data_IF_509259242118
#
_entry.id   IF_509259242118
#
_cell.length_a   1.000
_cell.length_b   1.000
_cell.length_c   1.000
_cell.angle_alpha   90.00
_cell.angle_beta   90.00
_cell.angle_gamma   90.00
#
_symmetry.space_group_name_H-M   'P 1'
#
loop_
_entity.id
_entity.type
_entity.pdbx_description
1 polymer ?
#
# COMPACT_ATOMS: atom_id res chain seq x y z
N UNK A 1 -1.19 9.77 -1.92
CA UNK A 1 -0.84 8.23 -1.62
C UNK A 1 0.23 8.16 -0.60
N UNK A 2 0.70 7.73 -0.26
CA UNK A 2 2.29 7.40 0.40
C UNK A 2 2.76 6.18 0.10
N UNK A 3 3.96 6.05 -0.08
CA UNK A 3 4.70 4.27 -0.52
C UNK A 3 5.66 4.49 -1.25
N UNK A 4 6.52 3.12 -0.72
CA UNK A 4 7.44 2.94 -2.02
C UNK A 4 7.13 2.56 -3.38
N UNK A 5 7.47 3.24 -4.15
CA UNK A 5 7.38 3.30 -5.69
C UNK A 5 8.80 3.15 -6.76
N UNK A 6 9.84 4.08 -6.11
CA UNK A 6 11.44 3.79 -6.86
C UNK A 6 11.98 2.39 -7.33
N UNK A 7 11.94 1.70 -6.07
CA UNK A 7 12.84 0.25 -6.26
C UNK A 7 12.35 -0.60 -7.01
N UNK A 8 12.67 -1.89 -7.05
CA UNK A 8 12.46 -2.82 -8.48
C UNK A 8 11.64 -4.27 -7.08
N UNK A 9 11.31 -3.97 -5.80
CA UNK A 9 10.60 -4.79 -4.70
C UNK A 9 9.56 -5.20 -4.93
N UNK A 10 8.95 -5.81 -4.08
CA UNK A 10 7.08 -6.34 -4.53
C UNK A 10 6.03 -5.27 -3.69
N UNK A 11 6.47 -4.86 -2.82
CA UNK A 11 5.93 -3.65 -2.32
C UNK A 11 6.14 -2.12 -3.31
N UNK A 12 7.42 -2.06 -3.83
CA UNK A 12 7.24 -1.19 -5.20
C UNK A 12 6.57 -0.99 -6.12
N UNK A 13 6.07 -2.16 -6.71
CA UNK A 13 5.33 -2.98 -7.62
C UNK A 13 4.06 -2.82 -7.54
N UNK A 14 4.05 -3.16 -6.55
CA UNK A 14 2.55 -3.29 -5.80
C UNK A 14 1.79 -1.60 -5.62
N UNK A 15 2.36 -0.83 -5.32
CA UNK A 15 2.29 0.62 -5.38
C UNK A 15 2.07 1.32 -6.60
N UNK A 16 3.10 0.56 -7.49
CA UNK A 16 2.74 1.36 -8.45
C UNK A 16 1.56 0.59 -9.50
N UNK A 17 1.36 -0.21 -9.43
CA UNK A 17 0.01 -0.81 -10.28
C UNK A 17 -1.11 -0.19 -9.37
N UNK A 18 -1.32 -0.52 -8.06
CA UNK A 18 -2.01 -0.02 -7.40
C UNK A 18 -2.46 1.61 -7.44
N UNK A 19 -1.61 2.40 -7.97
CA UNK A 19 -1.47 3.75 -8.52
C UNK A 19 -2.23 3.56 -9.60
N UNK A 20 -2.06 2.77 -10.92
CA UNK A 20 -2.42 2.96 -11.95
C UNK A 20 -3.66 2.49 -12.31
N UNK A 21 -4.05 1.59 -11.35
CA UNK A 21 -5.90 1.37 -11.60
C UNK A 21 -6.09 2.29 -10.54
N UNK A 22 -5.96 2.96 -10.01
CA UNK A 22 -6.66 4.45 -9.27
C UNK A 22 -7.05 5.36 -10.26
N UNK A 23 -5.46 5.80 -10.97
CA UNK A 23 -5.61 7.09 -11.94
C UNK A 23 -6.53 6.34 -13.01
N UNK A 24 -6.53 5.00 -13.34
CA UNK A 24 -6.96 4.39 -14.25
C UNK A 24 -8.83 4.52 -14.25
N UNK A 25 -9.05 4.67 -13.34
CA UNK A 25 -10.74 5.02 -13.20
C UNK A 25 -11.02 6.84 -12.45
N UNK A 26 -10.06 7.10 -12.85
CA UNK A 26 -9.95 8.82 -12.69
C UNK A 26 -9.99 9.06 -11.25
N UNK A 27 -9.25 9.09 -10.03
CA UNK A 27 -9.11 8.51 -9.03
C UNK A 27 -8.10 9.68 -9.05
N UNK A 28 -8.24 11.21 -8.38
CA UNK A 28 -6.67 12.22 -8.73
C UNK A 28 -6.40 11.53 -7.19
N UNK A 29 -4.42 11.51 -7.49
CA UNK A 29 -3.63 11.29 -6.54
C UNK A 29 -2.55 11.97 -5.94
N UNK A 30 -1.98 12.69 -5.22
CA UNK A 30 -0.99 13.23 -5.09
C UNK A 30 -0.09 11.45 -4.39
N UNK A 31 1.38 11.20 -5.35
CA UNK A 31 2.00 10.27 -4.77
C UNK A 31 3.54 10.53 -4.13
N UNK A 32 3.57 10.09 -2.79
CA UNK A 32 4.40 10.73 -2.22
C UNK A 32 5.34 8.98 -1.97
N UNK A 33 6.75 9.51 -2.28
CA UNK A 33 7.64 8.07 -1.64
C UNK A 33 8.17 8.05 -0.54
N UNK A 34 8.01 6.68 -0.01
CA UNK A 34 8.33 6.24 1.56
C UNK A 34 9.82 5.47 0.98
N UNK A 35 10.84 5.69 1.16
CA UNK A 35 11.94 5.33 1.07
C UNK A 35 12.59 4.15 1.95
N UNK A 36 11.75 4.27 3.43
CA UNK A 36 12.26 3.64 4.55
C UNK A 36 11.03 2.36 4.35
N UNK A 37 10.49 2.03 3.24
CA UNK A 37 9.67 0.75 3.12
C UNK A 37 10.03 0.51 1.42
N UNK A 38 10.92 0.27 0.97
CA UNK A 38 10.86 -0.06 -0.58
C UNK A 38 11.95 -0.09 -1.02
N UNK A 39 12.34 -1.48 -2.00
CA UNK A 39 13.84 -1.56 -2.01
C UNK A 39 14.86 -0.16 -2.38
N UNK A 40 16.43 -0.70 -2.84
CA UNK A 40 16.91 0.33 -3.05
C UNK A 40 16.39 1.57 -4.32
N UNK A 41 16.58 2.55 -4.72
CA UNK A 41 15.92 3.06 -5.96
C UNK A 41 16.64 2.65 -6.92
N UNK A 42 15.61 2.68 -8.43
CA UNK A 42 16.15 2.05 -9.40
C UNK A 42 16.87 3.36 -10.15
N UNK A 43 17.63 3.40 -10.96
CA UNK A 43 18.50 4.29 -11.59
C UNK A 43 17.11 5.21 -12.25
N UNK A 44 17.44 6.41 -12.72
CA UNK A 44 16.23 7.03 -13.13
C UNK A 44 15.86 6.62 -14.53
N UNK A 45 16.99 6.12 -14.89
CA UNK A 45 16.74 6.10 -16.43
C UNK A 45 15.55 4.56 -16.54
N UNK A 46 15.83 3.73 -15.62
CA UNK A 46 15.24 2.52 -15.75
C UNK A 46 13.40 2.70 -14.80
N UNK A 47 12.96 4.26 -14.38
CA UNK A 47 12.37 4.46 -13.72
C UNK A 47 10.94 4.98 -14.42
N UNK A 48 9.56 4.47 -14.55
CA UNK A 48 8.72 4.78 -15.55
C UNK A 48 8.13 6.71 -14.96
N UNK A 49 8.62 7.66 -15.58
CA UNK A 49 9.06 9.00 -15.33
C UNK A 49 6.87 9.77 -14.79
N UNK A 50 6.17 8.39 -15.66
CA UNK A 50 4.76 8.97 -15.43
C UNK A 50 4.33 9.29 -13.74
N UNK A 51 5.17 8.29 -12.79
CA UNK A 51 5.06 8.59 -11.13
C UNK A 51 5.21 9.55 -10.92
N UNK A 52 6.41 10.46 -11.01
CA UNK A 52 7.04 11.36 -11.18
C UNK A 52 6.14 12.82 -11.13
N UNK A 53 4.94 12.54 -12.10
CA UNK A 53 4.36 13.94 -12.68
C UNK A 53 3.02 13.75 -11.49
N UNK A 54 2.66 12.55 -10.51
CA UNK A 54 1.65 12.34 -9.62
C UNK A 54 2.20 13.22 -8.50
N UNK A 55 3.88 14.15 -8.65
CA UNK A 55 4.02 14.54 -7.19
C UNK A 55 3.21 15.89 -6.73
N UNK A 56 2.39 16.26 -7.69
CA UNK A 56 1.41 17.43 -6.90
C UNK A 56 0.55 17.44 -6.51
N UNK A 57 0.58 18.59 -5.12
CA UNK A 57 -0.82 18.15 -4.08
C UNK A 57 -1.91 18.04 -4.71
N UNK A 58 -2.85 17.94 -4.59
CA UNK A 58 -4.82 17.59 -4.77
C UNK A 58 -5.05 17.72 -3.35
N UNK A 59 -6.30 18.11 -3.38
CA UNK A 59 -7.55 18.23 -2.38
C UNK A 59 -8.23 16.95 -2.24
N UNK A 60 -6.81 15.95 -1.01
CA UNK A 60 -7.12 14.60 -1.19
C UNK A 60 -7.64 14.29 0.28
N UNK A 61 -9.23 14.11 0.40
CA UNK A 61 -9.58 13.76 2.17
C UNK A 61 -8.66 12.37 2.50
N UNK A 62 -8.48 11.91 1.88
CA UNK A 62 -7.85 10.28 2.45
C UNK A 62 -6.25 10.19 2.10
N UNK A 63 -5.76 9.60 3.09
CA UNK A 63 -4.18 9.30 2.40
C UNK A 63 -4.03 7.90 3.01
N UNK A 64 -4.11 7.28 1.87
CA UNK A 64 -3.67 5.81 1.57
C UNK A 64 -1.96 5.47 2.16
N UNK A 65 -1.62 4.90 2.96
CA UNK A 65 0.11 4.98 3.26
C UNK A 65 0.59 3.54 3.35
N UNK A 66 0.91 3.12 2.13
CA UNK A 66 1.81 1.95 2.19
C UNK A 66 3.20 1.07 3.10
N UNK A 67 3.07 1.29 4.37
CA UNK A 67 4.13 0.78 5.29
C UNK A 67 3.96 0.22 5.97
N UNK A 68 4.97 -0.44 7.11
CA UNK A 68 4.57 -0.92 7.98
C UNK A 68 3.89 0.22 9.20
N UNK A 69 2.90 0.24 10.73
CA UNK A 69 2.09 0.57 11.22
C UNK A 69 3.20 2.05 11.64
N UNK A 70 4.48 1.89 12.13
CA UNK A 70 5.64 2.42 12.88
C UNK A 70 6.23 3.50 11.86
N UNK A 71 5.74 3.58 10.69
CA UNK A 71 6.59 3.86 9.47
C UNK A 71 5.59 5.48 8.74
N UNK A 72 4.07 5.02 9.27
CA UNK A 72 2.90 5.93 9.17
C UNK A 72 3.22 7.39 9.81
N UNK A 73 3.19 8.54 8.46
CA UNK A 73 3.30 9.75 9.65
C UNK A 73 1.86 10.18 9.06
N UNK A 74 1.57 10.39 9.91
CA UNK A 74 -0.36 11.13 9.80
C UNK A 74 -0.09 12.15 9.27
N UNK A 75 -1.26 12.39 8.43
CA UNK A 75 -1.24 13.93 8.26
C UNK A 75 -2.98 14.63 8.70
N UNK A 76 -2.97 15.61 9.46
CA UNK A 76 -3.84 16.37 10.15
C UNK A 76 -4.88 16.79 9.47
N UNK A 77 -6.42 16.60 9.88
CA UNK A 77 -7.50 16.48 8.94
C UNK A 77 -7.84 16.30 8.12
N UNK A 78 -7.03 14.95 7.77
CA UNK A 78 -7.42 13.92 6.80
C UNK A 78 -7.53 12.69 7.23
N UNK A 79 -8.36 11.79 6.82
CA UNK A 79 -8.26 10.40 7.06
C UNK A 79 -7.01 9.32 6.54
N UNK A 80 -6.58 9.10 7.84
CA UNK A 80 -5.24 8.57 7.64
C UNK A 80 -5.88 6.38 7.48
N UNK A 81 -5.41 6.18 6.11
CA UNK A 81 -5.74 4.36 5.96
C UNK A 81 -4.42 4.05 6.14
N UNK A 82 -3.84 3.22 6.77
CA UNK A 82 -2.34 2.49 6.48
C UNK A 82 -2.87 0.53 6.00
N UNK A 83 -2.19 0.85 4.64
CA UNK A 83 -2.11 -0.48 3.77
C UNK A 83 -0.77 -1.55 4.55
N UNK A 84 -1.18 -2.60 5.52
CA UNK A 84 0.50 -2.98 5.44
C UNK A 84 0.12 -4.65 5.20
N UNK A 85 1.04 -5.07 4.76
CA UNK A 85 1.20 -6.61 4.59
C UNK A 85 2.53 -7.34 5.73
N UNK A 86 1.98 -7.56 6.25
CA UNK A 86 2.46 -8.29 7.77
C UNK A 86 2.53 -10.11 8.11
N UNK A 87 3.02 -10.60 7.54
CA UNK A 87 3.39 -12.15 6.99
C UNK A 87 3.71 -12.37 8.30
N UNK A 88 3.00 -12.23 9.73
CA UNK A 88 3.02 -12.85 11.09
C UNK A 88 1.63 -13.36 11.43
N UNK A 89 1.34 -14.29 12.45
CA UNK A 89 0.35 -14.56 13.17
C UNK A 89 0.03 -13.56 14.35
N UNK A 90 0.95 -12.69 14.48
CA UNK A 90 0.76 -12.01 15.80
C UNK A 90 1.17 -10.59 15.38
N UNK A 91 0.31 -9.71 15.78
CA UNK A 91 0.49 -8.06 15.15
C UNK A 91 1.40 -7.70 16.03
N UNK A 92 2.81 -7.22 16.41
CA UNK A 92 3.23 -5.88 17.68
C UNK A 92 2.27 -5.00 18.23
N UNK A 93 2.48 -5.40 19.67
CA UNK A 93 1.71 -4.48 20.37
C UNK A 93 2.20 -3.14 20.06
N UNK A 94 3.38 -2.36 19.86
CA UNK A 94 3.53 -1.01 19.39
C UNK A 94 2.69 -0.87 18.10
N UNK A 95 3.02 -1.36 17.18
CA UNK A 95 1.87 -1.53 16.33
C UNK A 95 0.50 -1.22 16.09
N UNK A 96 -0.20 -2.19 17.11
CA UNK A 96 -1.83 -1.99 17.09
C UNK A 96 -2.05 -0.59 17.49
N UNK A 97 -0.95 0.15 19.16
CA UNK A 97 -1.20 1.36 19.79
C UNK A 97 -1.15 2.20 18.35
N UNK A 98 0.06 2.14 17.12
CA UNK A 98 0.10 3.58 17.06
C UNK A 98 -0.81 3.27 15.76
N UNK A 99 -1.40 2.14 15.27
CA UNK A 99 -2.70 2.23 14.25
C UNK A 99 -3.99 2.53 14.66
N UNK A 100 -3.87 2.67 16.53
CA UNK A 100 -5.32 3.09 16.59
C UNK A 100 -5.94 4.61 16.75
N UNK A 101 -4.44 5.84 16.18
CA UNK A 101 -4.58 6.80 15.77
C UNK A 101 -4.66 6.87 14.02
N UNK A 102 -5.18 5.51 13.63
CA UNK A 102 -5.70 5.71 11.97
C UNK A 102 -6.72 5.64 11.98
N UNK A 103 -7.43 6.21 10.75
CA UNK A 103 -8.82 5.46 10.93
C UNK A 103 -9.22 3.89 10.02
N UNK A 104 -8.36 3.58 9.48
CA UNK A 104 -8.81 2.45 9.11
C UNK A 104 -7.32 1.23 8.54
N UNK A 105 -7.22 0.10 9.02
CA UNK A 105 -5.92 -0.68 8.70
C UNK A 105 -6.40 -1.61 7.44
N UNK A 106 -5.77 -1.89 6.28
CA UNK A 106 -6.41 -2.58 4.85
C UNK A 106 -5.18 -3.52 5.21
N UNK A 107 -5.89 -5.06 5.06
CA UNK A 107 -4.52 -5.72 4.95
C UNK A 107 -4.96 -7.13 3.52
N UNK A 108 -4.00 -7.30 3.31
CA UNK A 108 -4.23 -8.27 1.54
C UNK A 108 -5.12 -9.64 2.33
N UNK A 109 -4.86 -10.34 3.59
CA UNK A 109 -5.21 -11.55 3.80
C UNK A 109 -6.38 -11.76 4.74
N UNK A 110 -7.23 -12.48 5.22
CA UNK A 110 -7.85 -12.95 5.89
C UNK A 110 -6.63 -13.43 7.08
N UNK A 111 -5.87 -14.15 7.02
CA UNK A 111 -4.89 -14.46 7.99
C UNK A 111 -4.22 -12.98 9.02
N UNK A 112 -4.21 -12.02 8.16
CA UNK A 112 -3.68 -10.94 8.44
C UNK A 112 -4.76 -9.83 9.25
N UNK A 113 -6.31 -10.02 9.07
CA UNK A 113 -6.92 -9.79 9.49
C UNK A 113 -7.33 -10.02 11.04
N UNK A 114 -7.48 -11.44 10.66
CA UNK A 114 -7.14 -12.08 12.25
C UNK A 114 -6.26 -12.12 13.45
N UNK A 115 -4.96 -11.75 13.01
CA UNK A 115 -3.84 -11.41 13.70
C UNK A 115 -4.34 -10.31 13.83
N UNK A 116 -4.58 -8.95 13.24
CA UNK A 116 -5.31 -7.75 13.66
C UNK A 116 -5.98 -7.68 14.55
N UNK A 117 -7.12 -8.31 14.29
CA UNK A 117 -8.53 -8.80 15.63
C UNK A 117 -7.91 -9.49 16.67
N UNK A 118 -7.52 -10.72 16.49
CA UNK A 118 -6.31 -11.64 17.75
C UNK A 118 -5.79 -10.17 18.44
N UNK A 119 -5.48 -9.36 18.00
CA UNK A 119 -4.74 -8.15 19.19
C UNK A 119 -5.41 -7.19 19.58
N UNK A 120 -7.05 -7.54 19.26
CA UNK A 120 -8.00 -6.28 20.06
C UNK A 120 -8.19 -4.96 18.85
N UNK A 121 -7.62 -4.88 17.95
CA UNK A 121 -7.66 -3.43 17.31
C UNK A 121 -9.43 -3.84 16.66
N UNK A 122 -10.14 -2.75 16.25
CA UNK A 122 -11.26 -2.79 16.02
C UNK A 122 -11.63 -3.16 15.07
N UNK A 123 -12.77 -4.18 14.94
CA UNK A 123 -13.05 -4.85 13.50
C UNK A 123 -13.73 -4.23 12.99
N UNK A 124 -14.68 -2.81 13.32
CA UNK A 124 -14.99 -2.25 12.20
C UNK A 124 -14.06 -1.32 11.52
N UNK A 125 -12.82 -1.15 11.98
CA UNK A 125 -11.80 -0.60 11.05
C UNK A 125 -11.16 -1.28 10.18
N UNK A 126 -11.02 -2.91 10.37
CA UNK A 126 -9.79 -3.85 9.47
C UNK A 126 -10.95 -3.44 8.14
N UNK A 127 -9.87 -3.91 7.20
CA UNK A 127 -10.98 -3.41 5.53
C UNK A 127 -9.62 -5.25 5.23
N UNK A 128 -10.26 -5.67 4.08
CA UNK A 128 -9.73 -6.64 3.05
C UNK A 128 -9.40 -6.19 2.05
N UNK A 129 -8.06 -5.93 1.03
CA UNK A 129 -8.25 -5.96 0.06
C UNK A 129 -6.99 -6.78 -0.14
N UNK A 130 -7.29 -7.89 -0.90
CA UNK A 130 -6.58 -9.00 -1.82
C UNK A 130 -5.32 -8.04 -2.96
N UNK A 131 -4.34 -8.32 -2.97
CA UNK A 131 -3.11 -8.22 -3.96
C UNK A 131 -3.93 -8.94 -5.48
N UNK A 132 -3.69 -8.35 -6.23
CA UNK A 132 -4.42 -8.53 -7.57
C UNK A 132 -3.15 -9.44 -8.33
N UNK A 133 -3.47 -10.24 -8.97
CA UNK A 133 -2.53 -10.99 -10.34
C UNK A 133 -3.15 -10.49 -11.66
N UNK A 134 -1.82 -9.91 -12.29
CA UNK A 134 -2.01 -9.60 -13.46
C UNK A 134 -2.04 -10.92 -14.57
N UNK A 135 -3.29 -11.39 -15.00
CA UNK A 135 -3.64 -12.20 -15.84
C UNK A 135 -3.03 -12.44 -16.61
N UNK A 136 -2.87 -11.17 -17.57
CA UNK A 136 -2.24 -11.70 -19.23
C UNK A 136 -0.71 -11.69 -19.17
N UNK A 137 -0.05 -11.06 -18.23
CA UNK A 137 1.42 -11.80 -18.07
C UNK A 137 1.56 -13.25 -17.44
N UNK A 138 0.93 -13.89 -16.61
CA UNK A 138 0.76 -14.71 -16.74
C UNK A 138 -0.24 -16.09 -17.04
N UNK A 139 -0.80 -15.75 -18.14
CA UNK A 139 -1.65 -16.52 -19.27
C UNK A 139 -0.83 -17.76 -19.59
N UNK A 140 -1.53 -18.61 -19.03
CA UNK A 140 -0.22 -19.69 -19.66
C UNK A 140 -0.36 -20.06 -21.27
N UNK A 141 0.11 -19.81 -22.36
CA UNK A 141 0.21 -19.93 -24.21
C UNK A 141 0.59 -21.55 -23.97
N UNK A 142 -0.36 -21.95 -23.95
CA UNK A 142 -0.35 -24.06 -24.31
C UNK A 142 0.16 -23.84 -25.73
N UNK A 143 1.70 -23.76 -25.36
CA UNK A 143 2.25 -24.64 -26.55
C UNK A 143 2.04 -25.79 -26.50
N UNK A 144 1.32 -26.34 -27.53
CA UNK A 144 0.66 -27.23 -28.37
C UNK A 144 1.66 -28.57 -28.11
N UNK A 145 2.03 -29.48 -28.03
CA UNK A 145 2.78 -30.78 -27.78
C UNK A 145 2.64 -31.25 -28.89
#
# INVERSE_FOLDING_TARGET
MRGPYKGAGGHDHHVREFVRHLVGRGIRIELVDVPEWGSAALPSASRDPWFDTLAAPVDAQAVLHFCMPHQVRPVRGRLNVNYTMFEADRIPERWARLNRSHDLVIVPTSSSRDAWRARGFPESRIRLCPLGVDVDLFASTERGY
#
